data_IF_396623115681
#
_entry.id   IF_396623115681
#
_cell.length_a   1.000
_cell.length_b   1.000
_cell.length_c   1.000
_cell.angle_alpha   90.00
_cell.angle_beta   90.00
_cell.angle_gamma   90.00
#
_symmetry.space_group_name_H-M   'P 1'
#
loop_
_entity.id
_entity.type
_entity.pdbx_description
1 polymer ?
#
# COMPACT_ATOMS: atom_id res chain seq x y z
N UNK A 1 35.27 -0.08 -58.26
CA UNK A 1 34.06 -0.65 -58.00
C UNK A 1 33.85 -1.34 -57.45
N UNK A 2 34.21 -1.60 -56.13
CA UNK A 2 33.55 -2.63 -54.77
C UNK A 2 32.84 -2.95 -54.21
N UNK A 3 32.36 -4.49 -54.42
CA UNK A 3 30.64 -4.93 -54.00
C UNK A 3 31.20 -5.12 -52.37
N UNK A 4 29.81 -4.69 -51.71
CA UNK A 4 30.18 -4.96 -50.17
C UNK A 4 29.82 -6.52 -50.25
N UNK A 5 30.50 -7.03 -49.27
CA UNK A 5 30.59 -8.34 -48.24
C UNK A 5 29.25 -8.58 -48.36
N UNK A 6 28.57 -9.29 -48.63
CA UNK A 6 27.17 -10.80 -47.79
C UNK A 6 27.54 -10.97 -46.79
N UNK A 7 27.49 -10.77 -45.19
CA UNK A 7 27.68 -11.49 -44.08
C UNK A 7 26.76 -12.46 -44.30
N UNK A 8 27.15 -14.09 -44.60
CA UNK A 8 26.50 -15.17 -43.90
C UNK A 8 26.02 -15.13 -42.84
N UNK A 9 24.61 -14.72 -42.56
CA UNK A 9 24.09 -15.18 -41.47
C UNK A 9 23.86 -16.65 -40.86
N UNK A 10 24.92 -17.19 -40.14
CA UNK A 10 25.01 -18.44 -39.73
C UNK A 10 23.71 -18.78 -39.21
N UNK A 11 22.70 -19.81 -39.02
CA UNK A 11 21.35 -20.06 -38.94
C UNK A 11 21.44 -21.06 -37.35
N UNK A 12 23.15 -21.52 -37.10
CA UNK A 12 23.33 -22.18 -35.68
C UNK A 12 22.95 -20.46 -34.65
N UNK A 13 23.84 -19.61 -34.87
CA UNK A 13 23.59 -18.04 -34.29
C UNK A 13 22.49 -17.94 -34.22
N UNK A 14 21.15 -17.81 -34.89
CA UNK A 14 19.90 -17.24 -35.47
C UNK A 14 19.58 -18.16 -34.18
N UNK A 15 19.54 -19.61 -34.30
CA UNK A 15 18.62 -20.76 -33.65
C UNK A 15 18.89 -20.41 -31.97
N UNK A 16 20.58 -20.29 -31.75
CA UNK A 16 20.47 -19.67 -30.35
C UNK A 16 20.51 -18.65 -29.65
N UNK A 17 20.31 -17.10 -30.76
CA UNK A 17 19.37 -16.52 -29.78
C UNK A 17 18.44 -16.42 -29.92
N UNK A 18 17.50 -17.22 -30.75
CA UNK A 18 15.76 -17.78 -30.22
C UNK A 18 15.61 -18.49 -29.09
N UNK A 19 16.83 -19.46 -29.35
CA UNK A 19 16.58 -20.43 -27.71
C UNK A 19 16.96 -19.34 -26.54
N UNK A 20 18.03 -18.27 -26.47
CA UNK A 20 18.36 -17.57 -25.31
C UNK A 20 17.32 -16.36 -25.17
N UNK A 21 16.81 -16.05 -26.10
CA UNK A 21 15.39 -15.36 -26.07
C UNK A 21 13.89 -15.43 -25.55
N UNK A 22 13.75 -17.07 -25.71
CA UNK A 22 13.04 -17.98 -25.42
C UNK A 22 12.79 -18.04 -23.96
N UNK A 23 14.04 -18.75 -23.49
CA UNK A 23 14.58 -18.61 -22.03
C UNK A 23 14.48 -17.77 -21.40
N UNK A 24 14.63 -16.66 -21.47
CA UNK A 24 14.56 -15.51 -21.18
C UNK A 24 13.21 -14.56 -20.90
N UNK A 25 12.54 -15.58 -22.29
CA UNK A 25 11.02 -14.86 -21.78
C UNK A 25 10.32 -15.75 -21.15
N UNK A 26 10.54 -17.20 -20.52
CA UNK A 26 10.44 -18.18 -20.31
C UNK A 26 10.62 -17.98 -18.26
N UNK A 27 12.09 -17.30 -18.02
CA UNK A 27 12.08 -17.18 -16.95
C UNK A 27 11.48 -15.85 -16.30
N UNK A 28 11.33 -14.82 -17.06
CA UNK A 28 10.95 -13.87 -17.37
C UNK A 28 9.41 -13.96 -16.56
N UNK A 29 7.93 -14.31 -17.52
CA UNK A 29 7.42 -14.64 -17.08
C UNK A 29 6.92 -16.26 -15.64
N UNK A 30 8.02 -16.74 -15.41
CA UNK A 30 8.12 -17.63 -13.96
C UNK A 30 8.27 -16.45 -13.17
N UNK A 31 9.36 -15.47 -13.12
CA UNK A 31 9.38 -14.52 -11.79
C UNK A 31 8.03 -13.67 -11.89
N UNK A 32 7.67 -13.22 -12.91
CA UNK A 32 6.44 -12.41 -12.92
C UNK A 32 5.23 -13.35 -12.17
N UNK A 33 4.46 -14.70 -12.64
CA UNK A 33 3.88 -15.67 -11.62
C UNK A 33 4.28 -15.86 -10.56
N UNK A 34 5.42 -15.64 -9.88
CA UNK A 34 5.88 -15.65 -8.19
C UNK A 34 5.72 -14.63 -7.54
N UNK A 35 5.74 -13.15 -8.69
CA UNK A 35 5.95 -11.91 -8.24
C UNK A 35 4.12 -11.71 -7.78
N UNK A 36 3.39 -12.76 -8.33
CA UNK A 36 1.97 -12.32 -8.13
C UNK A 36 1.37 -13.06 -7.04
N UNK A 37 1.99 -13.81 -6.33
CA UNK A 37 1.89 -14.69 -4.92
C UNK A 37 1.73 -13.33 -3.61
N UNK A 38 1.06 -12.34 -3.67
CA UNK A 38 1.07 -11.85 -2.52
C UNK A 38 1.75 -12.19 -1.01
N UNK A 39 2.18 -13.20 -0.73
CA UNK A 39 3.41 -13.86 -0.02
C UNK A 39 4.76 -13.58 -0.39
N UNK A 40 4.99 -13.28 -1.33
CA UNK A 40 6.62 -13.20 -2.16
C UNK A 40 6.33 -11.52 -1.60
N UNK A 41 5.19 -10.88 -2.21
CA UNK A 41 5.41 -9.50 -2.14
C UNK A 41 6.25 -9.35 -1.02
N UNK A 42 5.18 -9.25 0.30
CA UNK A 42 5.17 -9.90 1.65
C UNK A 42 6.64 -9.71 2.44
N UNK A 43 6.90 -11.30 1.54
CA UNK A 43 8.44 -11.46 2.30
C UNK A 43 9.77 -10.62 1.76
N UNK A 44 9.19 -9.79 0.64
CA UNK A 44 10.49 -8.96 -0.26
C UNK A 44 10.76 -7.38 0.49
N UNK A 45 8.99 -7.22 0.83
CA UNK A 45 8.65 -6.13 2.12
C UNK A 45 9.81 -6.13 2.89
N UNK A 46 9.48 -7.38 3.90
CA UNK A 46 10.04 -7.70 5.10
C UNK A 46 11.67 -7.75 4.92
N UNK A 47 11.99 -8.54 3.81
CA UNK A 47 13.41 -8.44 3.41
C UNK A 47 14.14 -7.26 3.45
N UNK A 48 13.41 -6.03 2.51
CA UNK A 48 13.81 -4.72 2.64
C UNK A 48 13.57 -3.97 3.91
N UNK A 49 12.50 -4.19 4.94
CA UNK A 49 12.70 -3.11 6.02
C UNK A 49 13.99 -4.00 6.84
N UNK A 50 14.19 -5.27 7.03
CA UNK A 50 15.10 -5.45 7.79
C UNK A 50 16.30 -5.11 6.83
N UNK A 51 17.01 -5.03 5.69
CA UNK A 51 18.12 -4.85 5.22
C UNK A 51 18.09 -2.97 5.82
N UNK A 52 16.89 -2.20 5.79
CA UNK A 52 16.86 -0.91 5.57
C UNK A 52 17.12 -0.75 7.23
N UNK A 53 16.70 -1.49 8.32
CA UNK A 53 17.08 -1.55 9.38
C UNK A 53 18.80 -1.86 10.02
N UNK A 54 19.34 -2.76 9.55
CA UNK A 54 20.80 -3.12 9.19
C UNK A 54 21.46 -1.89 8.64
N UNK A 55 21.53 -1.94 7.77
CA UNK A 55 21.81 -0.42 6.83
C UNK A 55 22.22 0.55 7.97
N UNK A 56 21.01 1.28 8.29
CA UNK A 56 20.81 2.66 9.03
C UNK A 56 21.33 2.11 10.70
N UNK A 57 21.92 0.80 11.01
CA UNK A 57 22.36 1.11 12.24
C UNK A 57 23.78 0.04 12.51
N UNK A 58 24.57 0.02 11.65
CA UNK A 58 25.47 -0.44 11.31
C UNK A 58 26.81 0.79 10.52
N UNK A 59 27.81 0.10 10.53
CA UNK A 59 29.03 1.09 9.65
C UNK A 59 28.59 0.91 8.69
N UNK A 60 27.36 1.11 7.89
CA UNK A 60 27.11 1.34 6.66
C UNK A 60 26.18 2.74 6.60
N UNK A 61 25.96 3.12 7.95
CA UNK A 61 24.85 4.04 8.19
C UNK A 61 25.43 5.31 7.10
N UNK A 62 26.28 5.89 7.09
CA UNK A 62 26.73 6.98 6.36
C UNK A 62 26.39 7.11 4.77
N UNK A 63 26.53 5.83 4.42
CA UNK A 63 26.33 5.21 2.90
C UNK A 63 24.77 5.07 2.74
N UNK A 64 24.29 5.05 3.42
CA UNK A 64 22.65 4.88 3.47
C UNK A 64 21.94 5.76 3.82
N UNK A 65 22.20 7.46 4.79
CA UNK A 65 22.02 8.29 4.28
C UNK A 65 22.28 9.53 3.01
N UNK A 66 23.48 9.13 2.62
CA UNK A 66 24.34 9.36 1.49
C UNK A 66 23.09 8.75 0.22
N UNK A 67 22.40 7.26 0.60
CA UNK A 67 21.93 6.98 -0.87
C UNK A 67 19.90 7.92 -0.68
N UNK A 68 19.82 7.69 0.74
CA UNK A 68 18.57 8.13 0.87
C UNK A 68 18.55 9.80 0.34
N UNK A 69 19.40 10.55 0.38
CA UNK A 69 19.38 11.99 0.14
C UNK A 69 20.10 12.23 -1.47
N UNK A 70 20.47 11.16 -1.96
CA UNK A 70 21.10 11.22 -3.69
C UNK A 70 19.72 12.17 -4.48
N UNK A 71 20.11 13.11 -4.36
CA UNK A 71 19.19 13.91 -5.81
C UNK A 71 19.43 13.16 -7.00
N UNK A 72 18.10 12.93 -7.88
CA UNK A 72 17.97 12.76 -9.15
C UNK A 72 16.69 13.20 -9.64
N UNK A 73 16.75 13.44 -10.90
CA UNK A 73 15.98 14.44 -11.88
C UNK A 73 16.03 15.45 -12.65
N UNK A 74 14.96 16.13 -12.62
CA UNK A 74 15.20 17.27 -13.72
C UNK A 74 14.70 18.41 -12.60
N UNK A 75 15.54 19.73 -13.31
CA UNK A 75 14.74 21.16 -12.53
C UNK A 75 13.51 21.27 -13.24
N UNK A 76 12.68 20.40 -13.99
CA UNK A 76 11.15 20.66 -14.43
C UNK A 76 10.42 20.11 -13.56
N UNK A 77 9.15 21.23 -13.01
CA UNK A 77 8.20 20.75 -12.33
C UNK A 77 8.78 20.41 -11.08
N UNK A 78 9.59 20.77 -10.22
CA UNK A 78 10.68 20.53 -8.93
C UNK A 78 11.03 19.02 -8.85
N UNK A 79 10.85 18.31 -10.02
CA UNK A 79 11.31 16.46 -9.91
C UNK A 79 12.69 16.71 -10.11
N UNK A 80 13.56 17.44 -9.50
CA UNK A 80 14.65 16.81 -8.74
C UNK A 80 14.26 16.81 -7.02
N UNK A 81 14.35 15.28 -7.26
CA UNK A 81 14.11 14.91 -5.46
C UNK A 81 15.47 13.76 -5.47
N UNK A 82 15.23 13.88 -3.83
CA UNK A 82 15.68 12.38 -3.24
C UNK A 82 15.46 11.49 -3.24
N UNK A 83 16.49 10.14 -3.58
CA UNK A 83 16.01 8.96 -3.95
C UNK A 83 14.73 8.65 -3.38
N UNK A 84 14.64 9.14 -1.75
CA UNK A 84 13.64 9.05 -1.19
C UNK A 84 12.40 9.26 -1.36
N UNK A 85 12.26 10.71 -1.61
CA UNK A 85 11.10 11.02 -1.79
C UNK A 85 10.66 10.58 -3.70
N UNK A 86 11.21 9.83 -4.36
CA UNK A 86 11.24 9.20 -5.69
C UNK A 86 10.25 7.90 -4.94
N UNK A 87 10.88 7.15 -4.58
CA UNK A 87 10.21 5.99 -3.82
C UNK A 87 9.19 6.38 -2.92
N UNK A 88 8.71 7.50 -2.71
CA UNK A 88 7.47 7.78 -1.72
C UNK A 88 6.63 8.26 -2.64
N UNK A 89 7.28 9.68 -3.75
CA UNK A 89 5.40 10.16 -4.54
C UNK A 89 5.69 9.38 -5.86
N UNK A 90 6.74 8.65 -6.26
CA UNK A 90 6.86 8.07 -7.53
C UNK A 90 6.40 6.76 -7.57
N UNK A 91 7.20 5.69 -6.95
CA UNK A 91 7.05 4.54 -6.92
C UNK A 91 5.65 4.32 -6.39
N UNK A 92 5.20 5.06 -5.18
CA UNK A 92 4.68 4.32 -4.42
C UNK A 92 3.00 5.18 -4.89
N UNK A 93 3.25 6.05 -6.11
CA UNK A 93 2.35 6.19 -6.96
C UNK A 93 1.43 5.02 -7.70
N UNK A 94 2.63 4.30 -8.04
CA UNK A 94 2.28 2.61 -8.84
C UNK A 94 1.66 2.19 -7.74
N UNK A 95 1.75 1.83 -6.40
CA UNK A 95 0.98 1.12 -5.61
C UNK A 95 -0.47 1.47 -5.17
N UNK A 96 -0.61 2.59 -5.44
CA UNK A 96 -1.77 3.90 -5.25
C UNK A 96 -2.68 3.29 -6.42
N UNK A 97 -2.12 2.96 -7.44
CA UNK A 97 -3.16 2.98 -9.08
C UNK A 97 -3.62 1.48 -8.98
N UNK A 98 -3.13 1.00 -8.59
CA UNK A 98 -3.12 -0.25 -7.81
C UNK A 98 -4.00 -0.65 -6.86
N UNK A 99 -4.49 -0.44 -6.17
CA UNK A 99 -5.14 0.12 -4.95
C UNK A 99 -6.53 0.93 -5.67
N UNK A 100 -6.28 1.70 -6.06
CA UNK A 100 -7.61 2.49 -7.06
C UNK A 100 -8.43 1.82 -8.32
N UNK A 101 -7.33 0.74 -8.87
CA UNK A 101 -8.44 -0.39 -9.43
C UNK A 101 -8.61 -1.63 -8.79
N UNK A 102 -8.22 -2.04 -7.52
CA UNK A 102 -8.74 -3.29 -6.36
C UNK A 102 -10.61 -2.47 -6.44
N UNK A 103 -10.22 -1.16 -5.37
CA UNK A 103 -11.46 -0.47 -4.96
C UNK A 103 -12.19 0.19 -6.34
N UNK A 104 -12.29 0.82 -7.26
CA UNK A 104 -13.22 0.14 -8.13
C UNK A 104 -13.45 -1.05 -8.63
N UNK A 105 -12.93 -2.14 -8.72
CA UNK A 105 -13.63 -2.81 -8.86
C UNK A 105 -14.33 -3.88 -7.61
N UNK A 106 -14.07 -3.47 -6.45
CA UNK A 106 -15.01 -3.97 -5.38
C UNK A 106 -16.33 -2.89 -5.40
N UNK A 107 -16.09 -1.72 -5.80
CA UNK A 107 -17.01 -0.55 -6.02
C UNK A 107 -18.50 -1.31 -6.93
N UNK A 108 -17.80 -1.63 -7.93
CA UNK A 108 -18.46 -1.76 -9.90
C UNK A 108 -19.21 -3.49 -9.33
N UNK A 109 -17.83 -4.22 -8.95
CA UNK A 109 -17.99 -5.79 -9.49
C UNK A 109 -17.96 -6.44 -8.18
N UNK A 110 -17.67 -6.42 -6.76
CA UNK A 110 -17.53 -6.76 -5.86
C UNK A 110 -18.30 -7.11 -5.06
N UNK A 111 -17.88 -7.30 -3.53
CA UNK A 111 -18.60 -7.57 -2.52
C UNK A 111 -18.99 -5.59 -1.92
N UNK A 112 -18.34 -4.59 -2.36
CA UNK A 112 -18.80 -3.07 -1.79
C UNK A 112 -19.93 -2.70 -3.05
N UNK A 113 -20.37 -3.61 -3.91
CA UNK A 113 -21.71 -3.17 -4.41
C UNK A 113 -22.83 -3.10 -4.26
N UNK A 114 -23.19 -4.16 -3.46
CA UNK A 114 -24.03 -4.46 -2.77
C UNK A 114 -24.65 -4.17 -1.22
N UNK A 115 -25.35 -3.45 -0.76
CA UNK A 115 -25.23 -2.07 0.03
C UNK A 115 -25.39 -2.96 1.42
N UNK A 116 -25.96 -3.99 0.77
CA UNK A 116 -26.26 -5.19 2.70
C UNK A 116 -24.99 -5.65 2.56
N UNK A 117 -24.42 -5.83 1.92
CA UNK A 117 -22.74 -6.74 2.69
C UNK A 117 -21.73 -5.81 2.64
N UNK A 118 -21.84 -4.62 1.51
CA UNK A 118 -20.87 -3.97 2.42
C UNK A 118 -21.03 -3.06 3.33
N UNK A 119 -22.53 -2.44 3.89
CA UNK A 119 -22.06 -2.37 5.42
C UNK A 119 -21.64 -3.08 6.20
N UNK A 120 -21.31 -4.47 6.55
CA UNK A 120 -20.60 -5.25 7.53
C UNK A 120 -19.11 -4.91 7.20
N UNK A 121 -17.91 -4.94 6.48
CA UNK A 121 -16.69 -4.45 6.45
C UNK A 121 -16.83 -2.75 6.40
N UNK A 122 -17.36 -2.32 5.82
CA UNK A 122 -17.45 -0.43 5.77
C UNK A 122 -17.84 -0.30 7.21
N UNK A 123 -18.87 -0.78 8.32
CA UNK A 123 -18.48 -0.10 9.67
C UNK A 123 -17.53 -1.02 10.14
N UNK A 124 -17.06 -1.92 9.88
CA UNK A 124 -15.57 -2.44 10.59
C UNK A 124 -14.32 -1.58 10.22
N UNK A 125 -14.54 -1.25 9.31
CA UNK A 125 -13.30 -0.26 8.51
C UNK A 125 -13.30 1.23 9.31
N UNK A 126 -14.29 1.97 9.28
CA UNK A 126 -15.17 2.89 10.08
C UNK A 126 -14.71 2.88 11.36
N UNK A 127 -14.98 2.00 12.07
CA UNK A 127 -14.68 1.23 13.79
C UNK A 127 -12.92 1.42 13.44
N UNK A 128 -12.25 0.81 12.30
CA UNK A 128 -11.10 0.42 12.51
C UNK A 128 -10.04 1.64 11.91
N UNK A 129 -10.74 3.05 11.84
CA UNK A 129 -9.87 4.53 11.53
C UNK A 129 -10.90 5.35 12.63
N UNK A 130 -11.63 5.44 13.15
CA UNK A 130 -12.30 6.59 14.29
C UNK A 130 -11.12 5.68 15.69
N UNK A 131 -11.54 4.57 15.79
CA UNK A 131 -11.03 4.31 16.65
C UNK A 131 -9.31 4.07 17.16
N UNK A 132 -8.58 4.13 16.49
CA UNK A 132 -7.22 4.33 16.27
C UNK A 132 -6.79 5.56 16.93
N UNK A 133 -7.65 6.37 15.90
CA UNK A 133 -7.60 8.00 15.52
C UNK A 133 -8.14 8.68 17.31
N UNK A 134 -9.39 8.42 17.45
CA UNK A 134 -9.17 8.58 19.38
C UNK A 134 -8.51 7.91 20.33
N UNK A 135 -7.62 6.86 20.29
CA UNK A 135 -7.04 6.27 20.79
C UNK A 135 -5.34 6.98 21.17
N UNK A 136 -4.98 7.57 19.84
CA UNK A 136 -3.65 8.14 19.60
C UNK A 136 -3.99 9.34 20.01
N UNK A 137 -5.20 10.68 20.30
CA UNK A 137 -5.41 12.00 20.61
C UNK A 137 -5.61 11.54 21.96
N UNK A 138 -5.93 10.49 22.37
CA UNK A 138 -6.50 10.43 24.10
C UNK A 138 -5.41 10.46 24.54
N UNK A 139 -4.41 9.60 24.06
CA UNK A 139 -2.81 8.88 25.11
C UNK A 139 -1.98 10.09 24.56
N UNK A 140 -1.86 10.91 23.58
CA UNK A 140 -1.29 11.92 23.52
C UNK A 140 -1.66 12.90 24.02
N UNK A 141 -2.94 13.03 24.13
CA UNK A 141 -3.21 14.71 24.63
C UNK A 141 -2.54 15.14 25.47
N UNK A 142 -2.39 16.71 24.90
CA UNK A 142 -0.88 17.59 25.62
C UNK A 142 0.59 17.62 25.40
N UNK A 143 0.58 16.57 24.60
CA UNK A 143 1.96 16.44 23.98
C UNK A 143 2.13 17.43 22.81
N UNK A 144 3.33 17.38 22.35
CA UNK A 144 3.99 17.88 21.40
C UNK A 144 3.62 17.31 19.65
N UNK A 145 2.72 17.60 18.83
CA UNK A 145 3.06 16.86 17.56
C UNK A 145 1.70 15.36 17.67
N UNK A 146 0.96 15.81 18.84
CA UNK A 146 -0.21 14.55 18.84
C UNK A 146 -1.38 14.82 18.16
N UNK A 147 -1.68 15.91 17.51
CA UNK A 147 -2.50 16.62 16.14
C UNK A 147 -2.10 16.76 15.22
N UNK A 148 -0.48 16.48 14.85
CA UNK A 148 0.07 15.36 13.50
C UNK A 148 -0.53 14.38 13.60
N UNK A 149 0.05 13.07 14.89
CA UNK A 149 0.18 12.02 15.28
C UNK A 149 -1.32 11.00 14.49
N UNK A 150 -2.43 11.58 15.09
CA UNK A 150 -3.62 10.80 14.96
C UNK A 150 -4.00 9.96 14.30
N UNK A 151 -3.52 10.23 12.86
CA UNK A 151 -4.31 9.59 11.30
C UNK A 151 -3.14 8.92 11.16
N UNK A 152 -1.56 8.63 11.73
CA UNK A 152 -0.64 7.55 11.93
C UNK A 152 -1.44 6.09 12.03
N UNK A 153 -1.87 5.71 13.01
CA UNK A 153 -2.53 4.50 13.14
C UNK A 153 -3.80 4.20 12.16
N UNK A 154 -4.13 4.97 11.48
CA UNK A 154 -5.69 4.47 10.74
C UNK A 154 -5.50 3.87 9.69
N UNK A 155 -4.10 3.99 9.56
CA UNK A 155 -4.09 3.16 8.13
C UNK A 155 -3.71 1.39 8.39
N UNK A 156 -4.33 0.67 7.34
CA UNK A 156 -3.60 -1.02 7.24
C UNK A 156 -2.94 -1.23 6.18
N UNK A 157 -2.01 -1.87 6.24
CA UNK A 157 -0.80 -2.35 5.27
C UNK A 157 -1.40 -3.83 4.67
N UNK A 158 -2.14 -3.89 3.15
CA UNK A 158 -2.75 -5.25 3.10
C UNK A 158 -2.11 -6.06 2.42
N UNK A 159 -0.87 -5.57 2.26
CA UNK A 159 0.21 -6.32 1.22
C UNK A 159 0.96 -7.77 2.43
N UNK A 160 1.39 -6.81 3.54
CA UNK A 160 1.96 -7.22 4.79
C UNK A 160 0.92 -8.32 5.77
N UNK A 161 0.13 -7.88 5.59
CA UNK A 161 -1.20 -8.37 6.78
C UNK A 161 -2.06 -9.57 5.59
N UNK A 162 -1.81 -9.65 4.45
CA UNK A 162 -2.30 -11.02 3.39
C UNK A 162 -1.04 -11.74 3.66
N UNK A 163 0.38 -11.56 3.38
CA UNK A 163 1.36 -12.34 3.38
C UNK A 163 1.31 -13.05 5.34
N UNK A 164 1.12 -12.27 6.31
CA UNK A 164 1.20 -13.10 7.45
C UNK A 164 0.07 -13.95 7.35
N UNK A 165 -1.07 -13.62 6.70
CA UNK A 165 -2.38 -14.84 7.27
C UNK A 165 -1.94 -15.53 5.42
N UNK A 166 -1.61 -15.76 4.92
CA UNK A 166 -1.32 -16.91 4.04
C UNK A 166 -0.59 -17.48 4.64
N UNK A 167 0.66 -17.19 5.48
CA UNK A 167 2.10 -17.91 6.51
C UNK A 167 1.21 -18.92 7.11
N UNK A 168 0.43 -17.91 8.09
CA UNK A 168 0.05 -18.78 9.32
C UNK A 168 -1.99 -19.17 9.13
N UNK A 169 -2.75 -18.67 8.58
CA UNK A 169 -3.77 -19.11 8.15
C UNK A 169 -4.62 -19.60 6.50
N UNK A 170 -3.44 -20.35 6.27
CA UNK A 170 -3.31 -21.24 5.13
C UNK A 170 -4.59 -22.20 5.09
N UNK A 171 -5.02 -22.76 5.54
CA UNK A 171 -6.28 -23.76 6.22
C UNK A 171 -7.80 -22.95 6.47
N UNK A 172 -7.76 -21.98 6.93
CA UNK A 172 -8.94 -21.34 7.34
C UNK A 172 -9.64 -20.96 6.13
N UNK A 173 -11.10 -20.52 6.38
CA UNK A 173 -11.95 -20.21 5.56
C UNK A 173 -11.89 -18.73 4.59
N UNK A 174 -11.89 -19.05 2.85
CA UNK A 174 -11.43 -18.20 1.93
C UNK A 174 -12.63 -16.64 2.55
N UNK A 175 -13.54 -16.78 3.13
CA UNK A 175 -14.48 -15.52 3.63
C UNK A 175 -13.88 -14.81 4.45
N UNK A 176 -12.35 -15.15 4.89
CA UNK A 176 -11.67 -14.70 6.11
C UNK A 176 -10.84 -13.53 5.49
N UNK A 177 -10.22 -13.86 4.33
CA UNK A 177 -9.27 -13.15 3.31
C UNK A 177 -10.02 -12.19 2.76
N UNK A 178 -11.43 -12.52 2.17
CA UNK A 178 -12.23 -11.94 1.52
C UNK A 178 -12.58 -10.65 2.43
N UNK A 179 -12.83 -11.20 3.61
CA UNK A 179 -13.59 -9.82 4.40
C UNK A 179 -12.56 -8.86 4.52
N UNK A 180 -10.49 -9.65 5.30
CA UNK A 180 -9.49 -8.69 5.31
C UNK A 180 -9.47 -7.80 4.24
N UNK A 181 -9.27 -8.33 2.46
CA UNK A 181 -9.43 -7.43 1.64
C UNK A 181 -10.25 -6.42 1.49
N UNK A 182 -11.58 -6.80 1.92
CA UNK A 182 -13.03 -5.66 1.87
C UNK A 182 -12.81 -4.55 2.96
N UNK A 183 -12.45 -5.10 3.88
CA UNK A 183 -11.87 -3.70 4.99
C UNK A 183 -10.93 -3.16 4.87
N UNK A 184 -9.52 -3.98 4.05
CA UNK A 184 -8.52 -2.93 4.11
C UNK A 184 -8.71 -1.82 2.75
N UNK A 185 -9.71 -2.79 1.66
CA UNK A 185 -9.78 -1.43 0.35
C UNK A 185 -10.33 -0.14 0.91
N UNK A 186 -11.68 -0.82 2.36
CA UNK A 186 -12.57 0.95 2.46
C UNK A 186 -11.49 1.49 3.93
N UNK A 187 -10.30 1.23 4.32
CA UNK A 187 -9.52 1.99 5.46
C UNK A 187 -8.35 2.51 4.28
N UNK A 188 -8.04 1.92 3.51
CA UNK A 188 -7.19 2.81 2.14
C UNK A 188 -7.54 3.70 1.69
N UNK A 189 -9.04 3.90 1.11
CA UNK A 189 -9.65 4.64 0.76
C UNK A 189 -9.86 6.07 2.06
N UNK A 190 -10.18 5.21 3.45
CA UNK A 190 -10.29 6.68 4.29
C UNK A 190 -8.46 7.32 4.45
N UNK A 191 -7.67 6.24 4.72
CA UNK A 191 -6.05 7.26 4.71
C UNK A 191 -6.15 7.84 3.68
N UNK A 192 -6.29 7.60 2.24
CA UNK A 192 -6.44 8.61 1.44
C UNK A 192 -6.86 9.54 1.27
N UNK A 193 -7.79 9.64 1.85
CA UNK A 193 -8.78 10.90 1.95
C UNK A 193 -8.05 11.77 3.03
N UNK A 194 -7.62 11.14 4.20
CA UNK A 194 -6.84 11.95 5.10
C UNK A 194 -5.94 12.29 4.49
N UNK A 195 -4.82 11.68 3.88
CA UNK A 195 -3.66 12.40 3.34
C UNK A 195 -3.71 13.63 2.07
N UNK A 196 -5.54 13.11 1.48
CA UNK A 196 -5.16 14.36 0.98
C UNK A 196 -6.50 15.80 1.34
N UNK A 197 -6.83 15.21 2.98
CA UNK A 197 -7.10 17.25 3.24
C UNK A 197 -6.32 17.06 4.35
N UNK A 198 -5.58 16.36 5.12
CA UNK A 198 -5.18 16.92 5.70
C UNK A 198 -3.56 17.29 5.90
N UNK A 199 -2.97 16.39 5.04
CA UNK A 199 -1.36 16.67 4.93
C UNK A 199 -1.34 17.39 3.70
N UNK A 200 -1.78 18.35 3.44
CA UNK A 200 -1.36 19.10 2.04
C UNK A 200 -0.97 20.50 2.47
N UNK A 201 -0.08 20.90 2.73
CA UNK A 201 0.74 21.90 3.02
C UNK A 201 0.67 23.23 2.31
N UNK A 202 0.38 23.34 0.89
CA UNK A 202 0.58 24.48 0.23
C UNK A 202 -0.46 24.22 -1.13
N UNK A 203 -1.18 24.71 -1.32
CA UNK A 203 -2.40 24.51 -2.64
C UNK A 203 -2.08 25.80 -3.96
N UNK A 204 -1.57 24.91 -4.68
CA UNK A 204 -1.56 25.69 -6.01
C UNK A 204 -2.96 25.19 -6.68
N UNK A 205 -3.71 26.20 -6.84
CA UNK A 205 -5.20 25.83 -7.92
C UNK A 205 -5.09 25.65 -9.59
N UNK A 206 -3.93 26.38 -9.48
CA UNK A 206 -3.74 26.30 -11.08
C UNK A 206 -3.06 24.40 -11.85
N UNK A 207 -2.03 24.43 -10.48
CA UNK A 207 -1.63 23.13 -11.18
C UNK A 207 -2.86 21.63 -10.59
N UNK A 208 -3.48 22.37 -9.62
CA UNK A 208 -4.60 21.45 -9.22
C UNK A 208 -5.48 21.21 -10.40
N UNK A 209 -6.00 22.14 -11.09
CA UNK A 209 -7.35 22.38 -11.50
C UNK A 209 -6.26 21.43 -13.57
N UNK A 210 -5.24 21.85 -13.33
CA UNK A 210 -4.86 21.20 -14.90
C UNK A 210 -4.38 19.66 -14.52
N UNK A 211 -3.94 19.13 -13.36
CA UNK A 211 -4.47 17.68 -13.30
C UNK A 211 -5.33 17.14 -12.76
N UNK A 212 -6.70 17.99 -12.61
CA UNK A 212 -8.09 17.35 -12.65
C UNK A 212 -8.52 17.15 -13.98
N UNK A 213 -8.10 18.88 -14.61
CA UNK A 213 -8.39 18.44 -16.26
C UNK A 213 -7.45 17.26 -17.02
N UNK A 214 -6.61 16.83 -16.83
CA UNK A 214 -5.91 16.09 -17.19
C UNK A 214 -6.53 14.11 -17.17
N UNK A 215 -7.27 14.33 -15.62
CA UNK A 215 -7.67 13.23 -15.24
C UNK A 215 -9.12 13.13 -15.98
N UNK A 216 -9.54 14.25 -16.52
CA UNK A 216 -11.10 14.43 -16.73
C UNK A 216 -10.86 13.96 -18.33
N UNK A 217 -9.78 14.12 -19.18
CA UNK A 217 -9.74 13.62 -20.25
C UNK A 217 -9.26 12.45 -20.58
N UNK A 218 -8.32 11.88 -19.31
CA UNK A 218 -8.66 10.21 -18.91
C UNK A 218 -9.62 9.39 -18.96
N UNK A 219 -10.18 10.09 -17.76
CA UNK A 219 -11.54 9.25 -17.98
C UNK A 219 -12.97 9.76 -18.72
N UNK A 220 -12.84 10.51 -19.49
CA UNK A 220 -13.43 10.95 -20.96
C UNK A 220 -13.01 9.91 -21.99
N UNK A 221 -11.46 9.64 -22.27
CA UNK A 221 -11.06 8.37 -23.01
C UNK A 221 -11.42 7.01 -22.73
N UNK A 222 -11.80 6.60 -21.46
CA UNK A 222 -11.55 5.41 -20.99
C UNK A 222 -13.62 5.47 -21.74
N UNK A 223 -14.41 6.14 -21.10
CA UNK A 223 -15.65 6.08 -21.38
C UNK A 223 -15.79 6.07 -22.73
N UNK A 224 -15.16 7.35 -23.86
CA UNK A 224 -15.12 6.87 -25.15
C UNK A 224 -14.74 5.27 -25.77
N UNK A 225 -14.38 4.29 -25.03
CA UNK A 225 -13.37 3.47 -25.54
C UNK A 225 -11.95 3.40 -26.39
N UNK A 226 -11.70 4.36 -25.98
CA UNK A 226 -10.00 5.06 -26.99
C UNK A 226 -9.19 3.61 -26.66
N UNK A 227 -8.77 3.22 -27.75
CA UNK A 227 -7.46 1.89 -27.56
C UNK A 227 -6.39 2.75 -27.67
N UNK A 228 -5.47 3.40 -26.75
CA UNK A 228 -4.50 3.75 -26.77
C UNK A 228 -3.49 4.20 -25.42
N UNK A 229 -2.80 2.67 -25.09
CA UNK A 229 -2.14 2.50 -24.22
C UNK A 229 -1.05 3.66 -23.16
N UNK A 230 -0.20 4.08 -24.56
CA UNK A 230 0.90 5.26 -24.52
C UNK A 230 0.17 6.50 -24.04
N UNK A 231 -1.13 7.05 -24.71
CA UNK A 231 -1.76 8.06 -24.43
C UNK A 231 -2.13 7.91 -23.21
N UNK A 232 -2.70 7.03 -22.36
CA UNK A 232 -3.01 6.89 -21.00
C UNK A 232 -2.13 6.39 -20.02
N UNK A 233 -0.73 6.28 -20.39
CA UNK A 233 0.30 6.28 -19.77
C UNK A 233 0.78 7.72 -19.58
N UNK A 234 1.42 8.44 -20.66
CA UNK A 234 1.20 9.91 -20.59
C UNK A 234 0.20 10.73 -19.53
N UNK A 235 -0.76 10.49 -20.36
CA UNK A 235 -1.91 11.12 -19.32
C UNK A 235 -2.43 10.85 -17.87
N UNK A 236 -1.84 9.86 -17.36
CA UNK A 236 -1.37 9.45 -15.96
C UNK A 236 0.25 10.10 -15.62
N UNK A 237 1.50 10.16 -16.52
CA UNK A 237 2.40 11.01 -15.75
C UNK A 237 1.82 12.26 -15.54
N UNK A 238 1.21 12.79 -16.99
CA UNK A 238 1.04 14.36 -16.47
C UNK A 238 0.03 15.04 -14.93
N UNK A 239 -1.10 14.27 -15.03
CA UNK A 239 -2.03 14.26 -14.17
C UNK A 239 -0.98 14.28 -12.44
N UNK A 240 -0.13 12.99 -12.48
CA UNK A 240 0.68 12.82 -11.40
C UNK A 240 1.79 14.43 -11.44
N UNK A 241 2.14 14.68 -12.66
CA UNK A 241 2.78 15.90 -12.26
C UNK A 241 2.77 16.85 -11.82
N UNK A 242 1.15 17.42 -12.66
CA UNK A 242 1.09 18.27 -12.20
C UNK A 242 -0.41 18.75 -10.62
N UNK A 243 -0.34 17.31 -10.36
CA UNK A 243 -0.80 17.05 -8.99
C UNK A 243 0.11 17.30 -7.76
N UNK A 244 1.57 16.71 -8.32
CA UNK A 244 2.81 16.77 -7.39
C UNK A 244 2.85 18.50 -7.17
N UNK A 245 3.37 19.04 -8.60
CA UNK A 245 3.08 20.29 -8.98
C UNK A 245 2.65 21.20 -8.00
N UNK A 246 1.12 20.82 -7.38
CA UNK A 246 -0.14 21.75 -6.79
C UNK A 246 -0.06 21.28 -5.07
N UNK A 247 0.63 20.65 -4.55
CA UNK A 247 1.21 20.57 -3.20
C UNK A 247 0.13 19.30 -2.83
N UNK A 248 -0.63 19.02 -3.54
CA UNK A 248 -1.29 17.83 -2.83
C UNK A 248 -0.37 16.48 -3.52
N UNK A 249 -0.51 15.70 -2.36
CA UNK A 249 0.05 14.39 -2.60
C UNK A 249 -0.10 13.61 -3.58
N UNK A 250 1.29 13.04 -4.29
CA UNK A 250 1.31 12.74 -5.79
C UNK A 250 0.46 11.34 -6.09
N UNK A 251 0.40 10.69 -5.04
CA UNK A 251 -0.23 9.16 -4.85
C UNK A 251 -1.48 9.23 -5.05
N UNK A 252 -2.08 10.57 -4.84
CA UNK A 252 -3.62 10.80 -5.44
C UNK A 252 -4.02 10.52 -6.53
N UNK A 253 -3.03 11.24 -7.91
CA UNK A 253 -3.16 10.80 -8.97
C UNK A 253 -3.13 9.76 -9.28
N UNK A 254 -2.61 8.54 -8.49
CA UNK A 254 -2.06 6.90 -8.91
C UNK A 254 -3.72 6.37 -8.49
N UNK A 255 -4.37 6.73 -7.09
CA UNK A 255 -5.70 6.14 -6.95
C UNK A 255 -6.47 6.85 -7.96
N UNK A 256 -6.89 8.12 -8.50
CA UNK A 256 -7.49 8.72 -9.50
C UNK A 256 -7.52 7.86 -10.69
N UNK A 257 -6.18 7.76 -11.01
CA UNK A 257 -6.05 6.93 -12.63
C UNK A 257 -6.77 5.63 -12.78
N UNK A 258 -6.77 4.90 -11.06
CA UNK A 258 -7.30 3.64 -11.09
C UNK A 258 -8.58 3.47 -11.11
N UNK A 259 -9.17 4.40 -10.34
CA UNK A 259 -10.77 5.10 -10.39
C UNK A 259 -11.62 5.10 -11.38
N UNK A 260 -10.75 5.88 -12.29
CA UNK A 260 -11.47 6.40 -13.64
C UNK A 260 -11.22 5.30 -14.68
N UNK A 261 -10.07 4.82 -14.21
CA UNK A 261 -10.01 3.18 -15.48
C UNK A 261 -11.25 2.44 -15.47
N UNK A 262 -11.83 1.71 -16.99
CA UNK A 262 -12.61 1.41 -16.43
C UNK A 262 -12.52 -0.66 -16.45
N UNK A 263 -13.57 -0.70 -15.72
CA UNK A 263 -13.56 -2.61 -15.03
C UNK A 263 -14.60 -3.24 -15.69
N UNK A 264 -16.14 -2.55 -16.59
CA UNK A 264 -16.80 -3.58 -17.06
C UNK A 264 -16.33 -4.19 -18.48
N UNK A 265 -16.39 -5.59 -19.03
CA UNK A 265 -15.80 -5.74 -20.15
C UNK A 265 -16.70 -4.84 -21.10
N UNK A 266 -16.40 -5.13 -22.43
CA UNK A 266 -17.26 -4.70 -23.66
C UNK A 266 -17.30 -6.58 -24.59
N UNK A 267 -18.37 -6.12 -25.71
CA UNK A 267 -18.46 -7.68 -26.05
C UNK A 267 -17.12 -7.81 -27.00
N UNK A 268 -16.52 -8.82 -26.53
CA UNK A 268 -15.73 -9.64 -27.30
C UNK A 268 -14.51 -9.36 -26.54
N UNK A 269 -13.93 -8.53 -25.56
CA UNK A 269 -13.23 -8.34 -24.60
C UNK A 269 -12.67 -9.67 -23.79
N UNK A 270 -11.93 -10.53 -23.81
CA UNK A 270 -11.03 -11.47 -22.51
C UNK A 270 -10.90 -11.00 -21.25
N UNK A 271 -10.58 -9.55 -21.32
CA UNK A 271 -10.52 -8.92 -19.89
C UNK A 271 -10.58 -7.37 -20.10
N UNK A 272 -11.08 -6.67 -18.77
CA UNK A 272 -11.31 -5.58 -18.95
C UNK A 272 -9.94 -4.79 -19.14
N UNK A 273 -9.57 -3.27 -19.17
CA UNK A 273 -8.49 -2.41 -18.32
C UNK A 273 -8.33 -2.63 -17.64
N UNK A 274 -9.24 -2.23 -16.64
CA UNK A 274 -8.55 -2.48 -15.49
C UNK A 274 -7.96 -4.03 -14.91
N UNK A 275 -8.50 -5.20 -15.15
CA UNK A 275 -7.98 -6.31 -14.83
C UNK A 275 -6.60 -6.38 -15.67
N UNK A 276 -6.21 -5.96 -16.82
CA UNK A 276 -5.10 -5.85 -17.82
C UNK A 276 -3.51 -4.86 -17.27
N UNK A 277 -4.49 -3.53 -16.62
CA UNK A 277 -3.55 -3.06 -16.23
C UNK A 277 -2.68 -3.39 -14.71
N UNK A 278 -3.95 -3.86 -13.72
CA UNK A 278 -3.71 -4.72 -12.31
C UNK A 278 -2.99 -6.12 -12.44
N UNK A 279 -2.92 -6.64 -13.31
CA UNK A 279 -2.02 -7.85 -13.75
C UNK A 279 -0.89 -7.39 -13.97
N UNK A 280 -0.30 -6.47 -14.74
CA UNK A 280 0.78 -5.81 -15.11
C UNK A 280 1.55 -5.19 -14.31
N UNK A 281 0.78 -4.26 -13.64
CA UNK A 281 0.93 -3.57 -12.79
C UNK A 281 1.51 -4.33 -11.08
N UNK A 282 0.55 -4.98 -10.60
CA UNK A 282 0.58 -5.48 -9.26
C UNK A 282 1.53 -6.35 -9.04
N UNK A 283 2.68 -7.21 -10.09
CA UNK A 283 3.52 -7.91 -9.76
C UNK A 283 4.84 -6.91 -9.63
N UNK A 284 4.97 -5.33 -10.04
CA UNK A 284 6.15 -4.55 -10.57
C UNK A 284 5.78 -3.87 -9.08
N UNK A 285 4.65 -3.80 -8.40
CA UNK A 285 4.35 -2.87 -7.12
C UNK A 285 4.85 -3.89 -6.12
N UNK A 286 4.40 -5.30 -6.07
CA UNK A 286 4.67 -5.78 -5.06
C UNK A 286 5.43 -6.34 -4.92
N UNK A 287 6.70 -6.31 -5.96
CA UNK A 287 7.87 -7.06 -5.78
C UNK A 287 8.72 -6.08 -5.74
N UNK A 288 8.78 -4.74 -6.20
CA UNK A 288 9.50 -3.79 -6.41
C UNK A 288 9.33 -2.55 -6.04
N UNK A 289 7.87 -1.55 -6.17
CA UNK A 289 8.00 -0.32 -5.59
C UNK A 289 7.80 -0.32 -4.48
N UNK A 290 6.51 -1.37 -3.75
CA UNK A 290 6.73 -0.84 -1.87
C UNK A 290 7.93 -1.72 -1.35
N UNK A 291 9.02 -3.05 -1.84
CA UNK A 291 9.86 -2.98 -1.18
C UNK A 291 11.14 -1.73 -0.77
N UNK A 292 11.11 -1.49 -1.92
CA UNK A 292 12.24 -0.06 -2.35
C UNK A 292 11.74 0.90 -1.49
N UNK A 293 10.23 1.35 -1.41
CA UNK A 293 10.09 2.47 -0.30
C UNK A 293 10.15 1.72 1.02
N UNK A 294 9.91 0.91 1.17
CA UNK A 294 9.90 -0.13 2.64
C UNK A 294 11.49 0.20 2.67
N UNK A 295 12.60 -0.14 2.03
CA UNK A 295 13.53 0.33 2.18
C UNK A 295 13.98 1.65 2.48
N UNK A 296 13.73 2.50 1.71
CA UNK A 296 14.12 4.14 2.75
C UNK A 296 12.72 4.28 3.94
N UNK A 297 12.28 4.48 3.65
CA UNK A 297 10.99 4.75 4.76
C UNK A 297 11.35 4.04 6.08
N UNK A 298 11.97 2.45 6.33
CA UNK A 298 11.83 1.60 7.78
C UNK A 298 13.35 2.20 8.25
N UNK A 299 14.34 2.53 7.45
CA UNK A 299 15.63 2.99 8.04
C UNK A 299 15.96 3.83 9.25
N UNK A 300 15.34 3.48 10.61
CA UNK A 300 15.32 4.14 11.70
C UNK A 300 16.66 3.55 12.69
N UNK A 301 16.82 4.88 13.45
CA UNK A 301 18.38 4.42 13.98
C UNK A 301 17.72 3.99 15.48
N UNK A 302 18.68 3.04 15.70
CA UNK A 302 18.10 2.21 17.14
C UNK A 302 19.42 2.31 18.03
N UNK A 303 19.96 3.47 17.84
CA UNK A 303 21.21 3.47 19.25
C UNK A 303 20.53 3.73 20.44
N UNK A 304 21.60 3.55 21.60
CA UNK A 304 20.62 4.40 22.82
C UNK A 304 20.43 5.54 23.06
N UNK A 305 20.00 6.24 22.22
CA UNK A 305 19.76 7.80 22.70
C UNK A 305 18.36 7.78 21.80
N UNK A 306 18.42 7.43 20.85
CA UNK A 306 17.02 7.02 19.91
C UNK A 306 16.30 5.96 20.35
N UNK A 307 16.45 5.22 21.12
CA UNK A 307 15.60 4.38 22.04
C UNK A 307 15.38 4.98 23.52
N UNK A 308 15.99 5.88 24.12
CA UNK A 308 15.76 6.45 24.93
C UNK A 308 14.72 7.93 24.55
N UNK A 309 14.99 8.43 23.57
CA UNK A 309 13.80 9.65 23.18
C UNK A 309 12.46 9.18 22.68
N UNK A 310 12.42 7.94 22.33
CA UNK A 310 11.14 6.83 22.29
C UNK A 310 10.55 6.42 23.37
N UNK A 311 10.85 5.83 24.13
CA UNK A 311 10.58 5.57 25.30
C UNK A 311 9.85 6.43 25.95
N UNK A 312 10.50 7.47 25.90
CA UNK A 312 10.38 8.63 26.62
C UNK A 312 8.72 9.53 26.07
N UNK A 313 8.45 9.41 24.91
CA UNK A 313 7.51 10.19 23.74
C UNK A 313 6.31 8.87 23.75
N UNK A 314 5.36 10.25 24.57
CA UNK A 314 4.19 9.59 24.58
C UNK A 314 3.26 9.65 23.21
N UNK A 315 3.87 10.39 22.09
CA UNK A 315 2.78 10.23 21.00
C UNK A 315 3.31 9.12 20.32
N UNK A 316 4.80 8.73 20.67
CA UNK A 316 4.93 7.38 20.03
C UNK A 316 4.57 6.06 20.90
N UNK A 317 4.05 5.85 22.19
CA UNK A 317 3.46 4.84 22.65
C UNK A 317 1.84 5.53 22.11
N UNK A 318 1.51 6.50 22.07
CA UNK A 318 0.25 6.86 21.81
C UNK A 318 -0.34 6.44 20.09
N UNK A 319 0.71 6.38 18.77
CA UNK A 319 0.93 5.68 17.91
C UNK A 319 0.90 3.92 17.71
N UNK A 320 1.41 3.48 18.55
CA UNK A 320 1.65 1.85 18.88
C UNK A 320 0.18 1.32 19.61
N UNK A 321 -0.34 1.93 20.43
CA UNK A 321 -1.59 1.68 21.24
C UNK A 321 -2.69 1.69 20.16
N UNK A 322 -2.54 3.12 18.93
CA UNK A 322 -3.54 2.87 18.19
C UNK A 322 -3.69 2.32 16.99
N UNK A 323 -2.71 1.55 16.92
CA UNK A 323 -2.23 0.34 15.66
C UNK A 323 -2.38 -0.64 16.28
N UNK A 324 -1.98 -1.24 17.68
CA UNK A 324 -2.42 -2.96 18.03
C UNK A 324 -3.87 -2.84 19.17
N UNK A 325 -4.33 -1.72 20.12
CA UNK A 325 -5.16 -1.78 20.70
C UNK A 325 -6.60 -0.83 20.16
N UNK A 326 -6.34 -0.07 19.28
CA UNK A 326 -7.00 1.20 18.89
C UNK A 326 -7.89 -0.16 17.15
N UNK A 327 -6.89 -0.14 16.60
CA UNK A 327 -7.18 -0.74 15.12
C UNK A 327 -7.83 -2.14 15.89
N UNK A 328 -7.75 -3.22 16.63
CA UNK A 328 -8.47 -4.45 17.10
C UNK A 328 -9.72 -3.84 17.96
N UNK A 329 -9.72 -3.06 18.52
CA UNK A 329 -11.35 -2.33 19.21
C UNK A 329 -12.06 -1.64 18.15
N UNK A 330 -11.09 -1.40 17.45
CA UNK A 330 -12.14 -0.65 16.57
C UNK A 330 -12.90 -1.29 15.40
N UNK A 331 -12.19 -2.38 14.51
CA UNK A 331 -12.91 -3.48 13.59
C UNK A 331 -13.57 -4.50 14.84
N UNK A 332 -13.52 -4.93 15.43
CA UNK A 332 -14.43 -5.62 16.09
C UNK A 332 -15.46 -4.83 16.69
N UNK A 333 -15.19 -3.54 17.20
CA UNK A 333 -16.33 -2.46 18.33
C UNK A 333 -17.53 -2.05 16.53
N UNK A 334 -17.01 -1.76 15.36
CA UNK A 334 -17.50 -1.44 14.47
C UNK A 334 -18.31 -2.68 13.51
N UNK A 335 -17.52 -3.61 13.44
CA UNK A 335 -18.39 -4.91 13.19
C UNK A 335 -19.87 -5.83 14.41
N UNK A 336 -19.29 -5.56 15.10
CA UNK A 336 -20.27 -5.44 16.50
C UNK A 336 -21.40 -4.57 15.90
N UNK A 337 -21.19 -3.59 16.42
CA UNK A 337 -22.30 -2.32 15.82
C UNK A 337 -23.23 -2.57 14.29
N UNK A 338 -22.51 -2.68 14.20
CA UNK A 338 -23.48 -3.05 12.31
C UNK A 338 -24.69 -4.79 12.50
N UNK A 339 -23.79 -5.78 13.40
CA UNK A 339 -24.74 -6.70 13.78
C UNK A 339 -25.78 -6.30 15.12
N UNK A 340 -25.41 -5.42 15.80
CA UNK A 340 -26.59 -5.08 17.09
C UNK A 340 -27.25 -4.38 16.43
N UNK A 341 -27.32 -3.16 15.69
CA UNK A 341 -28.17 -2.46 15.12
C UNK A 341 -29.03 -3.53 13.53
N UNK A 342 -28.70 -4.67 13.63
CA UNK A 342 -29.28 -5.11 12.43
C UNK A 342 -29.46 -5.14 11.20
N UNK A 343 -28.08 -3.80 10.87
CA UNK A 343 -27.65 -3.53 9.55
C UNK A 343 -27.08 -4.34 8.77
N UNK A 344 -26.12 -5.75 9.13
CA UNK A 344 -25.54 -6.47 8.41
C UNK A 344 -25.42 -7.86 9.52
N UNK A 345 -25.37 -8.98 8.73
CA UNK A 345 -25.09 -10.33 9.93
C UNK A 345 -23.52 -10.69 9.50
N UNK A 346 -23.19 -11.21 10.55
CA UNK A 346 -21.87 -12.36 10.30
C UNK A 346 -21.93 -13.45 9.37
N UNK A 347 -20.88 -12.85 8.83
CA UNK A 347 -21.02 -14.10 7.70
C UNK A 347 -20.95 -15.54 8.06
N UNK A 348 -21.62 -16.57 7.34
CA UNK A 348 -21.69 -18.04 8.48
C UNK A 348 -20.97 -18.60 8.49
N UNK A 349 -20.12 -18.48 7.67
CA UNK A 349 -18.47 -18.90 7.96
C UNK A 349 -17.53 -18.52 8.48
N UNK A 350 -17.54 -17.25 9.24
CA UNK A 350 -16.65 -16.52 10.23
C UNK A 350 -17.61 -16.45 11.52
N UNK A 351 -16.59 -16.93 12.78
CA UNK A 351 -16.59 -16.42 14.15
C UNK A 351 -16.16 -15.72 14.66
N UNK A 352 -16.78 -14.91 15.49
CA UNK A 352 -16.03 -13.88 16.51
C UNK A 352 -14.49 -14.04 16.50
N UNK A 353 -13.99 -15.14 16.87
CA UNK A 353 -12.62 -15.70 17.11
C UNK A 353 -11.57 -15.03 15.57
N UNK A 354 -12.28 -15.59 14.54
CA UNK A 354 -11.88 -15.21 13.41
C UNK A 354 -11.50 -13.97 13.11
N UNK A 355 -12.73 -13.46 13.27
CA UNK A 355 -12.87 -11.56 13.87
C UNK A 355 -11.67 -11.20 14.38
N UNK A 356 -11.50 -11.73 15.80
CA UNK A 356 -10.24 -10.86 16.45
C UNK A 356 -8.64 -11.06 15.95
N UNK A 357 -8.80 -12.09 15.03
CA UNK A 357 -7.53 -12.46 14.99
C UNK A 357 -7.19 -11.19 13.43
N UNK A 358 -7.98 -11.34 12.71
CA UNK A 358 -8.10 -10.45 11.75
C UNK A 358 -8.10 -8.76 11.95
N UNK A 359 -8.65 -8.60 13.15
CA UNK A 359 -8.80 -7.40 13.27
C UNK A 359 -7.26 -6.64 14.25
N UNK A 360 -6.66 -7.75 14.97
CA UNK A 360 -5.74 -7.65 15.42
C UNK A 360 -4.16 -7.27 14.34
N UNK A 361 -5.02 -8.37 12.88
CA UNK A 361 -3.49 -8.00 11.59
C UNK A 361 -4.29 -6.67 11.27
N UNK A 362 -5.32 -6.39 11.14
CA UNK A 362 -5.24 -5.13 10.57
C UNK A 362 -4.88 -4.10 11.07
N UNK A 363 -4.45 -4.01 12.61
CA UNK A 363 -3.29 -3.02 13.25
C UNK A 363 -1.51 -3.14 12.59
N UNK A 364 -1.31 -3.77 11.60
CA UNK A 364 -0.03 -3.75 10.73
C UNK A 364 -0.63 -2.53 9.86
N UNK A 365 -0.01 -1.68 10.49
CA UNK A 365 -0.21 -0.26 9.39
C UNK A 365 1.18 0.04 8.28
N UNK A 366 1.90 -0.46 8.44
CA UNK A 366 3.51 -0.67 8.18
C UNK A 366 3.31 0.25 7.06
N UNK A 367 3.74 0.10 5.78
CA UNK A 367 3.59 0.92 4.52
C UNK A 367 3.12 2.08 4.98
N UNK A 368 1.92 2.38 4.96
CA UNK A 368 1.24 3.48 4.63
C UNK A 368 1.21 4.36 5.92
N UNK A 369 0.88 3.70 7.29
CA UNK A 369 1.64 4.27 8.44
C UNK A 369 3.29 4.89 8.41
N UNK A 370 3.97 4.43 7.87
CA UNK A 370 5.22 4.82 7.24
C UNK A 370 5.13 6.31 6.39
N UNK A 371 4.09 6.22 5.28
CA UNK A 371 3.95 7.24 4.64
C UNK A 371 3.43 8.42 5.66
N UNK A 372 2.22 8.20 6.38
CA UNK A 372 1.56 9.43 6.99
C UNK A 372 2.57 10.03 8.23
N UNK A 373 3.25 8.82 8.99
CA UNK A 373 4.63 9.23 9.75
C UNK A 373 5.38 10.81 8.91
N UNK A 374 5.75 10.32 7.87
CA UNK A 374 6.58 10.86 6.93
C UNK A 374 5.82 12.46 6.61
N UNK A 375 4.50 12.31 5.96
CA UNK A 375 3.56 13.48 5.85
C UNK A 375 3.68 14.29 7.46
N UNK A 376 3.07 13.96 8.13
CA UNK A 376 2.69 14.31 10.05
C UNK A 376 3.64 15.44 9.96
N UNK A 377 5.06 14.52 9.85
CA UNK A 377 6.15 15.52 10.72
C UNK A 377 7.37 15.60 9.37
N UNK A 378 7.19 15.99 8.62
CA UNK A 378 8.06 16.91 7.63
C UNK A 378 9.03 17.75 7.86
N UNK A 379 10.19 17.27 8.32
CA UNK A 379 11.63 17.68 8.79
C UNK A 379 11.44 18.17 10.40
N UNK A 380 10.82 17.24 10.97
CA UNK A 380 10.76 17.29 12.25
C UNK A 380 11.57 15.77 12.75
N UNK A 381 12.68 16.05 14.10
CA UNK A 381 13.45 15.04 14.51
C UNK A 381 11.88 13.74 14.97
N UNK A 382 10.88 14.26 15.14
CA UNK A 382 9.77 13.42 15.80
C UNK A 382 9.44 12.57 14.62
N UNK A 383 9.52 11.99 13.56
CA UNK A 383 9.46 11.75 12.20
C UNK A 383 10.06 10.47 12.42
N UNK A 384 10.91 10.28 12.82
CA UNK A 384 12.09 9.01 13.39
C UNK A 384 11.29 8.02 14.84
N UNK A 385 10.99 8.65 15.26
CA UNK A 385 10.32 8.34 16.56
C UNK A 385 8.76 7.43 15.96
N UNK A 386 8.40 8.72 15.47
CA UNK A 386 6.86 7.80 14.91
C UNK A 386 7.05 6.59 13.53
N UNK A 387 8.05 6.53 12.88
CA UNK A 387 8.42 5.73 12.43
C UNK A 387 9.13 4.20 12.98
N UNK A 388 9.37 4.66 14.15
CA UNK A 388 9.77 3.48 15.18
C UNK A 388 8.81 3.05 15.85
N UNK A 389 7.63 4.09 16.19
CA UNK A 389 6.24 3.52 16.52
C UNK A 389 5.83 2.76 15.78
N UNK A 390 5.46 3.01 14.52
CA UNK A 390 4.87 2.09 13.01
C UNK A 390 5.62 0.61 13.09
N UNK A 391 6.48 0.91 13.29
CA UNK A 391 7.27 -0.70 12.97
C UNK A 391 7.45 -1.73 14.04
N UNK A 392 7.54 -0.93 15.47
CA UNK A 392 7.41 -1.84 16.74
C UNK A 392 5.32 -2.10 16.69
N UNK A 393 4.52 -1.17 16.35
CA UNK A 393 3.50 -1.87 16.08
C UNK A 393 2.58 -2.60 15.47
N UNK A 394 3.28 -2.59 13.95
CA UNK A 394 3.35 -3.72 13.13
C UNK A 394 3.71 -4.67 13.44
N UNK A 395 5.01 -5.14 14.32
CA UNK A 395 5.61 -6.13 14.37
C UNK A 395 4.51 -6.65 15.91
N UNK A 396 4.43 -5.67 16.37
CA UNK A 396 3.41 -6.77 17.30
C UNK A 396 2.33 -7.37 17.32
N UNK A 397 1.02 -6.54 16.51
CA UNK A 397 -0.01 -6.87 15.49
C UNK A 397 0.34 -8.12 14.81
N UNK A 398 1.54 -7.91 13.83
CA UNK A 398 1.47 -9.08 13.21
C UNK A 398 1.96 -10.54 13.90
N UNK A 399 2.62 -9.91 15.10
CA UNK A 399 2.85 -11.06 15.64
C UNK A 399 2.12 -12.30 16.83
N UNK A 400 1.42 -11.03 17.08
CA UNK A 400 -0.31 -11.54 17.91
C UNK A 400 -1.26 -12.25 17.58
N UNK A 401 -1.51 -11.85 15.84
CA UNK A 401 -2.51 -12.21 15.25
C UNK A 401 -1.79 -14.36 14.67
N UNK A 402 -0.73 -13.78 14.44
CA UNK A 402 -0.02 -15.01 13.75
C UNK A 402 -0.30 -15.97 14.77
N UNK A 403 -0.16 -15.69 16.18
CA UNK A 403 -0.19 -16.41 17.31
C UNK A 403 -1.73 -16.68 17.19
N UNK A 404 -2.31 -16.56 17.31
CA UNK A 404 -4.04 -16.21 16.94
C UNK A 404 -4.57 -17.09 16.14
N UNK A 405 -3.69 -16.57 15.02
CA UNK A 405 -4.36 -17.52 13.76
C UNK A 405 -3.60 -18.84 13.62
N UNK A 406 -2.61 -19.24 14.31
CA UNK A 406 -2.18 -20.55 14.87
C UNK A 406 -2.53 -21.58 15.44
N UNK A 407 -3.29 -20.87 16.51
CA UNK A 407 -4.18 -21.49 17.60
C UNK A 407 -5.69 -21.75 17.02
N UNK A 408 -6.18 -21.14 16.26
CA UNK A 408 -7.54 -21.11 15.10
C UNK A 408 -6.96 -22.25 14.75
N UNK A 409 -6.25 -22.07 13.80
CA UNK A 409 -5.80 -23.49 12.12
C UNK A 409 -5.90 -24.58 13.32
N UNK A 410 -4.96 -24.78 14.16
CA UNK A 410 -4.73 -26.28 14.95
C UNK A 410 -6.02 -26.61 15.33
N UNK A 411 -7.07 -25.75 16.11
CA UNK A 411 -8.44 -26.10 16.21
C UNK A 411 -9.01 -26.94 15.40
N UNK A 412 -9.47 -25.87 14.54
CA UNK A 412 -10.07 -26.22 13.02
C UNK A 412 -9.66 -27.77 12.59
N UNK A 413 -8.08 -27.77 12.73
CA UNK A 413 -7.66 -29.50 12.04
C UNK A 413 -8.27 -30.60 13.06
N UNK A 414 -8.20 -29.84 14.09
CA UNK A 414 -8.78 -31.02 15.27
C UNK A 414 -10.15 -31.35 14.99
N UNK A 415 -11.24 -30.62 14.50
CA UNK A 415 -12.43 -31.06 14.38
C UNK A 415 -12.86 -30.70 13.63
N UNK A 416 -11.95 -31.35 12.44
CA UNK A 416 -12.64 -31.91 10.89
C UNK A 416 -11.48 -33.63 10.80
#
# INVERSE_FOLDING_TARGET
MSRPARETRNPKVKRARRRLHKRARSAAGTVVRYLRVETIGGMLLLGATVLALVMANSPLADFYERLREAQFGLDLFHLKLPLESWAKDGLLTLFFVVAGLELKRELVVGELREPRRALFPVFAALGGMLTPAAVALAIGWGADGATDAWAIPVATDIAFALAVLAVTASRLPASLRVFLLSLAVVDDLGAILIIAVVYTASLSWVWLLAGVAVLAVYGTLQQLRFKGVYLYVALGVAAWAFIHASGVHATIAGVAVGLLTRVKPDKGEAHTPAESLEHKLQPFSAGFCVPVFAFFAAGVALDGSAIRAFVGDRVAWAVVAGLVLGKTIGVLGGAALAVRLRLAKLPEELSWWDLSAVAVLAGCGFTVSLLIAELAFVGDPQAERMKAAVLLGSLVSATVAALLLRLRTKRFVSAA
#
